data_IF_545177073224
#
_entry.id   IF_545177073224
#
_cell.length_a   1.000
_cell.length_b   1.000
_cell.length_c   1.000
_cell.angle_alpha   90.00
_cell.angle_beta   90.00
_cell.angle_gamma   90.00
#
_symmetry.space_group_name_H-M   'P 1'
#
loop_
_entity.id
_entity.type
_entity.pdbx_description
1 polymer ?
#
# COMPACT_ATOMS: atom_id res chain seq x y z
N UNK A 1 -19.19 3.62 10.81
CA UNK A 1 -19.57 2.53 10.08
C UNK A 1 -19.41 3.00 8.90
N UNK A 2 -18.20 1.61 8.20
CA UNK A 2 -17.97 2.44 6.52
C UNK A 2 -19.23 1.97 5.89
N UNK A 3 -20.05 2.84 4.91
CA UNK A 3 -20.88 2.46 3.95
C UNK A 3 -20.62 0.85 3.09
N UNK A 4 -21.40 0.32 3.26
CA UNK A 4 -20.86 -0.92 2.49
C UNK A 4 -20.99 -0.96 0.54
N UNK A 5 -21.24 0.09 0.33
CA UNK A 5 -20.76 0.81 -0.90
C UNK A 5 -19.57 0.59 -1.03
N UNK A 6 -18.81 1.40 -0.23
CA UNK A 6 -17.17 1.79 0.09
C UNK A 6 -16.06 0.19 0.03
N UNK A 7 -16.56 -0.80 0.53
CA UNK A 7 -16.22 -2.43 0.92
C UNK A 7 -16.48 -3.11 -0.50
N UNK A 8 -16.42 -3.34 -1.48
CA UNK A 8 -16.54 -4.03 -2.48
C UNK A 8 -15.89 -5.68 -2.03
N UNK A 9 -16.29 -6.95 -1.72
CA UNK A 9 -15.53 -7.68 -1.31
C UNK A 9 -15.96 -9.12 -2.65
N UNK A 10 -15.08 -9.69 -3.30
CA UNK A 10 -15.57 -10.32 -4.41
C UNK A 10 -14.65 -12.25 -3.93
N UNK A 11 -14.98 -13.28 -3.57
CA UNK A 11 -14.42 -14.17 -3.18
C UNK A 11 -13.73 -14.58 -1.82
N UNK A 12 -14.58 -13.40 -0.79
CA UNK A 12 -13.70 -13.36 0.57
C UNK A 12 -12.51 -12.39 0.49
N UNK A 13 -12.24 -11.61 -0.53
CA UNK A 13 -11.31 -11.02 -0.93
C UNK A 13 -11.59 -9.60 -1.28
N UNK A 14 -10.99 -8.63 -1.23
CA UNK A 14 -11.15 -6.74 -1.69
C UNK A 14 -10.64 -7.01 -3.14
N UNK A 15 -11.75 -6.02 -3.81
CA UNK A 15 -11.74 -6.42 -5.43
C UNK A 15 -10.73 -5.87 -6.33
N UNK A 16 -10.11 -4.74 -5.34
CA UNK A 16 -8.98 -3.82 -6.65
C UNK A 16 -7.40 -4.70 -6.35
N UNK A 17 -7.63 -4.82 -5.18
CA UNK A 17 -5.38 -5.55 -4.02
C UNK A 17 -6.24 -7.05 -4.62
N UNK A 18 -7.01 -7.73 -3.86
CA UNK A 18 -7.41 -9.03 -4.10
C UNK A 18 -7.19 -9.94 -2.38
N UNK A 19 -6.30 -8.85 -1.78
CA UNK A 19 -6.18 -9.31 -0.28
C UNK A 19 -7.19 -9.35 0.93
N UNK A 20 -7.29 -9.87 1.73
CA UNK A 20 -7.70 -10.16 2.81
C UNK A 20 -7.07 -9.94 4.15
N UNK A 21 -7.53 -10.25 5.05
CA UNK A 21 -7.13 -9.59 6.59
C UNK A 21 -5.83 -10.91 7.04
N UNK A 22 -4.81 -10.61 7.18
CA UNK A 22 -3.39 -11.31 7.17
C UNK A 22 -2.66 -11.27 6.23
N UNK A 23 -3.07 -10.18 5.07
CA UNK A 23 -2.53 -10.49 4.09
C UNK A 23 -1.64 -9.32 3.44
N UNK A 24 -1.92 -8.34 4.73
CA UNK A 24 -1.28 -6.99 4.60
C UNK A 24 -0.55 -6.98 5.76
N UNK A 25 0.93 -6.19 6.17
CA UNK A 25 1.64 -6.00 7.12
C UNK A 25 0.97 -4.60 7.93
N UNK A 26 1.70 -4.44 8.87
CA UNK A 26 1.49 -2.69 9.93
C UNK A 26 2.12 -1.56 9.24
N UNK A 27 3.55 -2.58 8.25
CA UNK A 27 4.00 -1.43 7.95
C UNK A 27 4.29 -1.57 6.57
N UNK A 28 3.80 -0.86 5.54
CA UNK A 28 3.70 -0.08 3.72
C UNK A 28 4.19 0.13 3.63
N UNK A 29 5.23 -0.25 2.59
CA UNK A 29 5.80 0.96 1.33
C UNK A 29 4.83 0.65 0.15
N UNK A 30 4.58 1.63 -0.25
CA UNK A 30 3.95 2.45 -1.48
C UNK A 30 4.62 3.05 -2.46
N UNK A 31 4.94 1.57 -3.75
CA UNK A 31 5.42 2.25 -4.90
C UNK A 31 4.51 2.55 -6.05
N UNK A 32 4.65 3.61 -6.79
CA UNK A 32 4.33 3.53 -8.28
C UNK A 32 4.42 2.53 -9.58
N UNK A 33 5.40 1.98 -9.69
CA UNK A 33 6.34 0.82 -10.64
C UNK A 33 6.17 -0.54 -9.96
N UNK A 34 5.07 -1.24 -10.46
CA UNK A 34 5.09 -2.98 -10.15
C UNK A 34 6.51 -3.86 -10.34
N UNK A 35 7.19 -3.06 -11.05
CA UNK A 35 8.67 -3.82 -10.98
C UNK A 35 9.71 -2.98 -9.61
N UNK A 36 9.29 -2.12 -9.29
CA UNK A 36 9.59 -1.82 -8.45
C UNK A 36 9.48 -1.95 -7.04
N UNK A 37 7.93 -2.86 -6.84
CA UNK A 37 7.74 -3.89 -6.05
C UNK A 37 8.86 -4.94 -5.93
N UNK A 38 8.31 -5.32 -6.66
CA UNK A 38 9.45 -6.79 -6.89
C UNK A 38 11.03 -6.91 -6.69
N UNK A 39 11.61 -5.12 -6.72
CA UNK A 39 12.51 -5.06 -6.65
C UNK A 39 12.89 -4.97 -4.92
N UNK A 40 12.03 -4.16 -4.50
CA UNK A 40 11.72 -3.76 -2.79
C UNK A 40 11.92 -5.22 -2.03
N UNK A 41 10.70 -6.27 -2.30
CA UNK A 41 10.91 -7.36 -1.94
C UNK A 41 11.79 -8.03 -1.91
N UNK A 42 12.76 -8.01 -2.77
CA UNK A 42 13.48 -8.95 -3.43
C UNK A 42 15.02 -8.70 -1.49
N UNK A 43 14.68 -7.56 -0.90
CA UNK A 43 15.37 -7.47 0.23
C UNK A 43 14.60 -7.52 1.28
N UNK A 44 13.17 -8.55 1.63
CA UNK A 44 13.08 -9.26 2.88
C UNK A 44 13.40 -10.30 2.83
N UNK A 45 14.14 -10.58 3.55
CA UNK A 45 14.17 -11.79 4.54
C UNK A 45 13.32 -13.24 4.05
N UNK A 46 11.77 -12.98 4.22
CA UNK A 46 11.05 -13.86 3.60
C UNK A 46 9.89 -13.12 2.80
N UNK A 47 9.61 -13.99 2.06
CA UNK A 47 8.05 -13.42 1.78
C UNK A 47 7.45 -14.21 1.77
N UNK A 48 5.57 -14.06 2.65
CA UNK A 48 5.13 -15.32 3.04
C UNK A 48 3.63 -14.92 1.88
N UNK A 49 3.58 -14.18 1.40
CA UNK A 49 2.32 -13.69 0.45
C UNK A 49 3.15 -12.76 -0.70
N UNK A 50 2.30 -13.19 -2.04
CA UNK A 50 2.59 -12.55 -3.11
C UNK A 50 1.05 -12.34 -3.92
N UNK A 51 0.29 -11.54 -3.98
CA UNK A 51 -0.82 -11.05 -4.90
C UNK A 51 -0.68 -9.88 -5.83
N UNK A 52 -0.87 -10.59 -7.28
CA UNK A 52 -1.33 -9.84 -8.22
C UNK A 52 -2.76 -9.98 -8.50
N UNK A 53 -3.53 -8.44 -8.59
CA UNK A 53 -4.47 -8.53 -8.79
C UNK A 53 -4.82 -7.08 -9.67
N UNK A 54 -5.13 -6.97 -10.73
CA UNK A 54 -5.53 -6.08 -11.95
C UNK A 54 -4.04 -5.32 -11.94
N UNK A 55 -4.05 -4.19 -11.61
CA UNK A 55 -2.73 -3.32 -11.74
C UNK A 55 -2.02 -3.65 -10.62
N UNK A 56 -2.35 -4.11 -9.84
CA UNK A 56 -1.86 -4.31 -8.12
C UNK A 56 -1.44 -4.96 -8.02
N UNK A 57 0.08 -5.14 -6.94
CA UNK A 57 1.54 -5.94 -7.26
C UNK A 57 1.71 -5.86 -5.66
N UNK A 58 0.94 -6.67 -4.89
CA UNK A 58 1.99 -6.76 -3.42
C UNK A 58 2.43 -8.52 -2.74
N UNK A 59 3.36 -7.84 -2.20
CA UNK A 59 4.41 -8.85 -1.45
C UNK A 59 4.01 -8.60 -0.23
N UNK A 60 3.97 -9.37 1.20
CA UNK A 60 4.42 -9.23 2.19
C UNK A 60 5.29 -10.37 3.08
N UNK A 61 5.91 -9.85 4.02
CA UNK A 61 7.16 -10.76 4.40
C UNK A 61 7.92 -10.20 5.51
N UNK A 62 9.34 -10.63 6.01
CA UNK A 62 9.73 -10.11 7.11
C UNK A 62 11.13 -9.66 6.42
N UNK A 63 11.13 -7.95 6.92
CA UNK A 63 12.95 -7.50 7.27
C UNK A 63 12.97 -7.47 7.79
N UNK A 64 14.43 -7.82 8.50
CA UNK A 64 15.29 -7.17 9.61
C UNK A 64 14.42 -8.28 10.84
N UNK A 65 13.51 -9.03 10.35
CA UNK A 65 12.45 -9.47 11.81
C UNK A 65 11.52 -8.85 12.03
N UNK A 66 11.06 -7.61 11.08
CA UNK A 66 9.63 -6.43 11.38
C UNK A 66 9.05 -7.22 10.01
N UNK A 67 7.74 -7.28 9.89
CA UNK A 67 7.03 -7.34 9.30
C UNK A 67 6.52 -6.61 8.41
N UNK A 68 6.28 -6.21 7.00
CA UNK A 68 6.21 -5.22 5.95
C UNK A 68 5.92 -5.83 4.91
N UNK A 69 4.91 -4.82 4.17
CA UNK A 69 4.43 -5.24 3.01
C UNK A 69 4.70 -3.90 1.66
N UNK A 70 4.46 -4.36 0.58
CA UNK A 70 4.90 -3.64 -0.44
C UNK A 70 3.84 -3.54 -1.30
N UNK A 71 3.11 -2.41 -1.81
CA UNK A 71 2.39 -2.47 -2.89
C UNK A 71 2.49 -1.65 -3.60
N UNK A 72 2.38 -2.00 -5.12
CA UNK A 72 3.05 -1.69 -6.44
C UNK A 72 1.46 -0.87 -7.31
N UNK A 73 0.89 0.16 -7.27
CA UNK A 73 -0.14 0.86 -7.54
C UNK A 73 -0.07 1.36 -8.74
N UNK A 74 0.86 1.43 -9.65
CA UNK A 74 0.88 1.68 -11.15
C UNK A 74 0.48 3.45 -10.57
N UNK A 75 0.18 4.16 -11.56
CA UNK A 75 0.31 5.74 -11.80
C UNK A 75 -1.02 6.12 -11.77
N UNK A 76 -1.22 7.39 -10.81
CA UNK A 76 -2.85 8.03 -10.56
C UNK A 76 -2.75 8.21 -9.06
N UNK A 77 -3.50 8.84 -9.15
CA UNK A 77 -3.87 9.55 -7.52
C UNK A 77 -5.45 8.13 -7.04
N UNK A 78 -5.95 8.23 -8.05
CA UNK A 78 -7.16 6.97 -7.53
C UNK A 78 -6.54 5.62 -7.43
N UNK A 79 -5.45 5.53 -8.44
CA UNK A 79 -5.07 3.91 -7.79
C UNK A 79 -4.43 4.15 -6.03
N UNK A 80 -3.49 5.31 -5.97
CA UNK A 80 -3.09 5.57 -4.85
C UNK A 80 -4.09 5.27 -3.76
N UNK A 81 -4.96 5.68 -3.84
CA UNK A 81 -6.28 6.32 -2.76
C UNK A 81 -6.79 4.65 -2.60
N UNK A 82 -6.97 3.88 -3.55
CA UNK A 82 -7.89 2.67 -3.27
C UNK A 82 -6.89 1.73 -2.61
N UNK A 83 -5.42 1.52 -3.35
CA UNK A 83 -4.44 0.91 -2.64
C UNK A 83 -4.36 1.17 -0.81
N UNK A 84 -4.50 2.39 -0.44
CA UNK A 84 -4.48 2.82 0.80
C UNK A 84 -5.71 2.25 1.41
N UNK A 85 -7.14 2.91 0.79
CA UNK A 85 -8.17 2.23 1.59
C UNK A 85 -8.11 0.98 1.74
N UNK A 86 -8.20 -0.25 0.52
CA UNK A 86 -8.22 -1.39 0.83
C UNK A 86 -7.34 -2.41 1.45
N UNK A 87 -6.28 -1.60 1.83
CA UNK A 87 -4.94 -1.65 2.85
C UNK A 87 -5.19 -1.73 4.30
N UNK A 88 -6.12 -0.86 4.52
CA UNK A 88 -6.76 -0.37 5.71
C UNK A 88 -8.06 -1.20 6.22
N UNK A 89 -8.62 -1.34 5.26
CA UNK A 89 -10.04 -2.19 5.17
C UNK A 89 -9.52 -3.85 5.36
N UNK A 90 -8.36 -4.34 4.56
CA UNK A 90 -8.09 -5.61 4.65
C UNK A 90 -7.15 -6.02 6.36
N UNK A 91 -6.85 -4.81 6.39
CA UNK A 91 -6.18 -4.60 8.30
C UNK A 91 -6.99 -4.85 9.64
N UNK A 92 -8.06 -3.84 9.22
CA UNK A 92 -8.76 -3.39 10.46
C UNK A 92 -10.13 -3.72 10.49
N UNK A 93 -10.91 -4.53 9.40
CA UNK A 93 -11.77 -5.35 8.91
C UNK A 93 -12.44 -6.68 8.84
N UNK A 94 -13.27 -7.00 9.31
CA UNK A 94 -14.09 -8.06 9.26
C UNK A 94 -14.96 -8.25 7.97
N UNK A 95 -14.39 -8.69 7.13
CA UNK A 95 -14.66 -8.77 5.52
C UNK A 95 -16.08 -9.41 5.67
N UNK A 96 -16.63 -10.52 6.54
CA UNK A 96 -17.40 -11.34 6.61
C UNK A 96 -18.48 -10.38 6.99
N UNK A 97 -18.03 -9.70 8.31
CA UNK A 97 -19.59 -9.11 8.97
C UNK A 97 -19.54 -7.53 8.68
N UNK A 98 -18.23 -6.82 8.06
CA UNK A 98 -17.99 -5.67 8.00
C UNK A 98 -18.10 -4.74 8.95
N UNK A 99 -17.42 -5.64 9.99
CA UNK A 99 -17.03 -5.22 11.47
C UNK A 99 -15.66 -4.25 12.01
N UNK A 100 -15.40 -3.31 12.26
CA UNK A 100 -14.00 -3.02 12.58
C UNK A 100 -13.40 -3.74 13.83
N UNK A 101 -12.43 -4.17 13.81
CA UNK A 101 -11.29 -5.01 14.64
C UNK A 101 -11.71 -3.61 15.80
N UNK A 102 -11.87 -4.07 17.17
CA UNK A 102 -11.13 -3.13 18.11
C UNK A 102 -9.91 -2.77 18.76
N UNK A 103 -8.93 -4.19 18.31
CA UNK A 103 -7.89 -4.36 18.63
C UNK A 103 -6.45 -4.16 17.74
N UNK A 104 -6.96 -3.35 16.43
CA UNK A 104 -5.80 -3.10 15.31
C UNK A 104 -5.00 -1.89 15.96
N UNK A 105 -3.31 -2.46 15.17
CA UNK A 105 -2.17 -1.55 15.55
C UNK A 105 -2.14 -0.51 14.33
N UNK A 106 -1.74 0.52 14.85
CA UNK A 106 -1.81 1.64 13.46
C UNK A 106 -0.82 0.71 12.26
N UNK A 107 -1.61 1.18 10.78
CA UNK A 107 -0.60 1.24 9.63
C UNK A 107 -0.07 2.00 9.82
N UNK A 108 1.65 1.81 9.14
CA UNK A 108 2.24 3.21 8.50
C UNK A 108 2.79 2.77 7.19
N UNK A 109 2.31 4.18 6.60
CA UNK A 109 2.55 4.08 5.26
C UNK A 109 3.98 5.11 4.71
N UNK A 110 4.72 4.22 3.94
CA UNK A 110 6.17 4.95 3.20
C UNK A 110 5.62 4.85 2.04
N UNK A 111 6.06 5.99 1.06
CA UNK A 111 5.82 6.14 0.01
C UNK A 111 7.30 6.23 -0.77
N UNK A 112 7.82 4.95 -1.59
CA UNK A 112 9.06 4.93 -2.13
C UNK A 112 8.68 5.45 -3.45
N UNK A 113 9.24 6.97 -3.64
CA UNK A 113 8.96 7.58 -5.45
C UNK A 113 10.03 7.87 -5.63
N UNK A 114 10.22 8.49 -6.81
CA UNK A 114 11.17 9.89 -7.43
C UNK A 114 10.65 10.78 -7.83
N UNK A 115 11.48 12.00 -7.81
CA UNK A 115 10.94 12.87 -8.22
C UNK A 115 11.67 14.07 -9.09
N UNK A 116 11.28 14.77 -9.98
CA UNK A 116 12.60 15.57 -10.62
C UNK A 116 13.12 16.85 -9.57
N UNK A 117 14.22 17.09 -9.65
CA UNK A 117 14.98 18.28 -8.97
C UNK A 117 15.04 19.63 -9.25
N UNK A 118 13.98 20.34 -9.28
CA UNK A 118 13.94 21.89 -9.53
C UNK A 118 15.26 22.84 -9.34
N UNK A 119 15.81 22.96 -8.35
CA UNK A 119 17.13 23.35 -7.40
C UNK A 119 18.25 23.13 -8.18
N UNK A 120 19.29 23.96 -8.21
CA UNK A 120 20.40 23.33 -9.00
C UNK A 120 21.59 22.94 -8.10
N UNK A 121 21.30 23.04 -6.96
CA UNK A 121 21.84 22.58 -6.14
C UNK A 121 21.77 21.06 -5.44
N UNK A 122 20.68 20.61 -5.77
CA UNK A 122 20.11 19.19 -5.90
C UNK A 122 20.31 18.08 -7.04
N UNK A 123 21.49 17.32 -5.86
CA UNK A 123 21.92 16.62 -7.72
C UNK A 123 21.15 15.55 -7.47
N UNK A 124 21.08 14.56 -8.83
CA UNK A 124 20.94 13.04 -8.85
C UNK A 124 20.80 12.10 -7.75
N UNK A 125 20.04 11.87 -7.51
CA UNK A 125 20.58 10.64 -5.60
C UNK A 125 20.09 11.17 -4.90
N UNK A 126 19.85 12.02 -4.57
CA UNK A 126 19.87 12.91 -3.10
C UNK A 126 18.28 12.50 -2.22
N UNK A 127 18.48 11.60 -1.59
CA UNK A 127 17.38 11.71 -0.72
C UNK A 127 16.84 12.67 0.04
N UNK A 128 15.24 12.96 -0.47
CA UNK A 128 14.11 13.71 -0.07
C UNK A 128 13.33 12.74 0.81
N UNK A 129 12.93 13.57 1.95
CA UNK A 129 11.83 13.33 2.62
C UNK A 129 10.95 14.50 2.93
N UNK A 130 9.66 14.64 2.13
CA UNK A 130 8.38 15.16 1.89
C UNK A 130 7.72 15.78 3.49
N UNK A 131 8.16 16.92 3.97
CA UNK A 131 7.64 17.47 5.45
C UNK A 131 5.58 18.00 4.80
N UNK A 132 5.96 18.24 3.76
CA UNK A 132 4.12 18.58 3.78
C UNK A 132 3.55 18.02 2.16
N UNK A 133 2.60 17.63 1.71
CA UNK A 133 2.04 17.46 0.55
C UNK A 133 1.01 18.30 0.29
N UNK A 134 0.37 18.78 -0.96
CA UNK A 134 -0.57 19.57 -1.39
C UNK A 134 -1.18 18.54 -2.58
N UNK A 135 -2.41 18.36 -2.26
CA UNK A 135 -3.02 17.85 -3.48
C UNK A 135 -3.73 18.84 -4.02
N UNK A 136 -3.58 18.92 -5.54
CA UNK A 136 -3.91 19.55 -6.88
C UNK A 136 -5.02 18.39 -7.32
N UNK A 137 -5.37 17.69 -7.42
CA UNK A 137 -6.46 16.70 -8.09
C UNK A 137 -7.99 16.72 -7.61
N UNK A 138 -8.64 16.35 -8.01
CA UNK A 138 -10.16 16.34 -7.04
C UNK A 138 -10.57 14.82 -6.69
N UNK A 139 -9.76 14.41 -6.29
CA UNK A 139 -9.91 13.03 -5.56
C UNK A 139 -9.48 13.54 -3.95
N UNK A 140 -10.83 13.04 -3.01
CA UNK A 140 -10.70 13.21 -1.42
C UNK A 140 -11.57 14.18 -1.37
#
# INVERSE_FOLDING_TARGET
>A
MIDRSEIVVVNERLYHLGIKKGDIADNVFIVGDPARAIRVSKEFDTIECEISNREYLTFTGTYKGIPVSVIGTGIGTDNVEIALVEAFIAHEFDLNNSTRNSDCSPMTFIRLGTSGGVQPDILPGTLAIASYAVGLDSTG
#
